data_IF_817658707675
#
_entry.id   IF_817658707675
#
_cell.length_a   1.000
_cell.length_b   1.000
_cell.length_c   1.000
_cell.angle_alpha   90.00
_cell.angle_beta   90.00
_cell.angle_gamma   90.00
#
_symmetry.space_group_name_H-M   'P 1'
#
loop_
_entity.id
_entity.type
_entity.pdbx_description
1 polymer ?
#
# COMPACT_ATOMS: atom_id res chain seq x y z
N UNK A 1 2.30 -4.87 -25.89
CA UNK A 1 2.43 -5.24 -24.10
C UNK A 1 2.01 -4.51 -23.07
N UNK A 2 0.87 -4.28 -22.74
CA UNK A 2 0.91 -3.40 -21.82
C UNK A 2 1.05 -4.28 -20.69
N UNK A 3 1.95 -3.42 -20.01
CA UNK A 3 2.51 -4.17 -18.42
C UNK A 3 1.66 -3.58 -17.42
N UNK A 4 0.43 -4.13 -17.03
CA UNK A 4 -0.20 -4.09 -15.63
C UNK A 4 0.18 -4.61 -14.84
N UNK A 5 1.90 -3.82 -14.18
CA UNK A 5 2.46 -4.08 -13.05
C UNK A 5 2.76 -2.94 -13.10
N UNK A 6 2.37 -2.08 -11.79
CA UNK A 6 2.78 -2.72 -10.24
C UNK A 6 4.07 -1.83 -9.87
N UNK A 7 4.05 -0.29 -9.44
CA UNK A 7 5.46 0.45 -8.71
C UNK A 7 5.02 0.45 -7.29
N UNK A 8 3.85 -0.84 -6.71
CA UNK A 8 3.80 -0.49 -5.50
C UNK A 8 4.89 -1.30 -4.72
N UNK A 9 5.37 -1.15 -3.48
CA UNK A 9 6.47 -2.02 -2.75
C UNK A 9 5.75 -2.28 -1.38
N UNK A 10 6.01 -3.20 -0.66
CA UNK A 10 5.49 -3.06 0.47
C UNK A 10 6.61 -2.31 1.59
N UNK A 11 6.25 -1.25 2.33
CA UNK A 11 7.31 -0.92 3.31
C UNK A 11 8.43 -2.27 4.26
N UNK A 12 8.60 -3.06 4.04
CA UNK A 12 9.18 -4.54 4.57
C UNK A 12 9.97 -4.81 3.78
N UNK A 13 9.67 -4.37 2.26
CA UNK A 13 10.38 -5.06 1.41
C UNK A 13 9.98 -6.18 1.20
N UNK A 14 8.83 -6.82 1.67
CA UNK A 14 8.83 -8.46 0.80
C UNK A 14 7.96 -8.05 -0.41
N UNK A 15 7.98 -9.14 -1.23
CA UNK A 15 7.36 -8.90 -2.63
C UNK A 15 5.88 -8.59 -2.72
N UNK A 16 5.72 -8.41 -3.41
CA UNK A 16 4.03 -7.74 -3.91
C UNK A 16 3.47 -9.40 -4.47
N UNK A 17 2.95 -10.20 -3.64
CA UNK A 17 2.39 -11.68 -3.72
C UNK A 17 1.02 -11.87 -4.23
N UNK A 18 -0.11 -10.68 -3.48
CA UNK A 18 -1.47 -10.34 -3.79
C UNK A 18 -1.58 -8.83 -3.84
N UNK A 19 -2.74 -8.40 -4.64
CA UNK A 19 -3.45 -7.21 -4.96
C UNK A 19 -4.94 -7.57 -4.77
N UNK A 20 -5.95 -6.22 -3.39
CA UNK A 20 -7.19 -5.90 -3.71
C UNK A 20 -7.86 -4.66 -3.87
N UNK A 21 -6.85 -3.69 -4.92
CA UNK A 21 -7.63 -2.81 -5.62
C UNK A 21 -8.81 -2.55 -5.57
N UNK A 22 -9.68 -1.52 -5.60
CA UNK A 22 -10.94 -1.17 -6.16
C UNK A 22 -10.68 -0.96 -7.41
N UNK A 23 -11.88 -1.06 -8.14
CA UNK A 23 -12.36 -0.72 -9.51
C UNK A 23 -11.61 0.50 -9.77
N UNK A 24 -10.44 0.90 -10.82
CA UNK A 24 -10.20 2.10 -10.51
C UNK A 24 -9.15 2.56 -10.19
N UNK A 25 -8.47 1.71 -9.02
CA UNK A 25 -7.46 2.10 -8.55
C UNK A 25 -6.04 0.78 -8.60
N UNK A 26 -4.78 0.96 -8.57
CA UNK A 26 -4.38 2.56 -8.02
C UNK A 26 -5.05 3.29 -8.87
N UNK A 27 -5.59 4.42 -8.87
CA UNK A 27 -5.79 5.67 -9.86
C UNK A 27 -4.45 6.36 -10.86
N UNK A 28 -4.38 7.57 -11.32
CA UNK A 28 -3.58 8.09 -11.68
C UNK A 28 -3.20 9.06 -11.03
N UNK A 29 -3.61 9.10 -9.95
CA UNK A 29 -3.01 10.13 -8.88
C UNK A 29 -1.98 9.45 -8.42
N UNK A 30 -1.33 8.49 -8.57
CA UNK A 30 0.24 8.01 -7.94
C UNK A 30 1.28 8.14 -9.09
N UNK A 31 1.87 9.20 -8.44
CA UNK A 31 3.39 9.94 -9.04
C UNK A 31 3.87 10.45 -7.88
N UNK A 32 3.49 10.11 -6.69
CA UNK A 32 4.37 10.58 -5.45
C UNK A 32 5.05 9.13 -4.63
N UNK A 33 6.37 9.69 -4.55
CA UNK A 33 6.87 8.27 -4.12
C UNK A 33 6.34 8.52 -2.32
N UNK A 34 5.41 9.52 -1.94
CA UNK A 34 4.82 8.96 -0.72
C UNK A 34 3.52 8.08 -0.65
N UNK A 35 3.02 8.05 -1.76
CA UNK A 35 1.65 7.14 -2.07
C UNK A 35 1.46 5.89 -0.84
N UNK A 36 0.50 5.75 0.00
CA UNK A 36 0.04 4.83 0.86
C UNK A 36 -0.94 4.31 0.35
N UNK A 37 -1.74 3.37 1.04
CA UNK A 37 -3.03 2.47 0.95
C UNK A 37 -3.61 2.15 2.10
N UNK A 38 -5.16 2.57 1.59
CA UNK A 38 -5.90 2.17 2.73
C UNK A 38 -7.51 1.65 2.00
N UNK A 39 -7.88 1.50 3.29
CA UNK A 39 -9.13 0.84 2.76
C UNK A 39 -10.07 1.17 3.72
N UNK A 40 -11.79 1.42 2.61
CA UNK A 40 -12.57 1.92 3.61
C UNK A 40 -13.69 1.00 4.76
N UNK A 41 -14.48 2.19 5.32
CA UNK A 41 -15.34 1.11 6.63
C UNK A 41 -16.31 0.39 5.63
N UNK A 42 -16.47 0.39 4.63
CA UNK A 42 -17.96 0.17 3.42
C UNK A 42 -17.42 -1.90 3.46
N UNK A 43 -16.76 -2.26 4.18
CA UNK A 43 -16.88 -3.55 4.56
C UNK A 43 -16.12 -4.62 3.54
N UNK A 44 -15.83 -3.72 2.25
CA UNK A 44 -15.27 -4.89 1.28
C UNK A 44 -14.07 -5.36 1.04
N UNK A 45 -13.32 -4.72 1.46
CA UNK A 45 -11.94 -5.04 1.69
C UNK A 45 -10.67 -4.22 0.92
N UNK A 46 -11.89 -3.80 -0.07
CA UNK A 46 -10.98 -3.29 -1.33
C UNK A 46 -10.14 -1.90 -1.60
N UNK A 47 -8.74 -2.01 -1.76
CA UNK A 47 -7.63 -0.97 -1.15
C UNK A 47 -7.44 0.58 -2.40
N UNK A 48 -7.45 1.49 -2.18
CA UNK A 48 -7.94 2.58 -2.17
C UNK A 48 -6.29 3.37 -1.79
N UNK A 49 -5.92 4.16 -2.92
CA UNK A 49 -4.23 4.77 -2.77
C UNK A 49 -4.98 6.37 -2.10
N UNK A 50 -3.81 6.51 -1.16
CA UNK A 50 -4.08 7.82 -0.75
C UNK A 50 -2.73 8.66 -0.75
N UNK A 51 -2.47 9.69 -0.81
CA UNK A 51 -1.35 10.58 -1.02
C UNK A 51 -0.94 11.36 0.52
N UNK A 52 -0.05 10.17 0.46
CA UNK A 52 0.99 10.35 1.98
C UNK A 52 1.39 11.45 2.47
N UNK A 53 1.54 12.84 1.66
CA UNK A 53 2.14 13.85 2.06
C UNK A 53 0.62 14.90 2.81
N UNK A 54 -0.38 14.86 1.83
CA UNK A 54 -1.42 15.11 2.71
C UNK A 54 -2.39 14.70 3.77
N UNK A 55 -2.65 13.34 3.27
CA UNK A 55 -3.33 12.11 3.45
C UNK A 55 -3.33 11.39 4.96
N UNK A 56 -3.62 11.92 6.35
CA UNK A 56 -3.86 11.65 7.43
C UNK A 56 -4.69 10.38 7.50
N UNK A 57 -3.98 8.99 7.54
CA UNK A 57 -5.11 8.33 8.31
C UNK A 57 -4.60 7.51 9.67
N UNK A 58 -5.67 6.36 10.22
CA UNK A 58 -4.45 5.69 11.10
C UNK A 58 -3.85 4.47 10.18
N UNK A 59 -3.29 3.75 10.85
CA UNK A 59 -2.53 2.25 9.96
C UNK A 59 -2.45 1.58 10.96
N UNK A 60 -1.84 0.44 10.47
CA UNK A 60 -1.78 -0.50 11.03
C UNK A 60 -0.28 -0.91 10.68
N UNK A 61 0.24 -1.59 11.98
CA UNK A 61 1.90 -2.02 12.24
C UNK A 61 1.96 -3.56 12.04
N UNK A 62 2.95 -4.08 11.11
CA UNK A 62 3.48 -4.86 10.90
C UNK A 62 4.57 -5.24 12.29
N UNK A 63 5.07 -6.33 12.90
CA UNK A 63 5.65 -7.05 13.99
C UNK A 63 6.12 -8.31 13.48
N UNK A 64 7.80 -9.15 13.48
CA UNK A 64 7.81 -10.35 13.76
C UNK A 64 7.26 -10.40 15.54
N UNK A 65 7.06 -11.94 14.99
CA UNK A 65 6.61 -12.41 16.64
C UNK A 65 7.25 -12.94 17.34
N UNK A 66 9.06 -12.94 17.16
CA UNK A 66 10.14 -13.24 17.43
C UNK A 66 10.94 -11.97 17.55
N UNK A 67 10.44 -10.57 17.67
CA UNK A 67 10.87 -9.53 18.09
C UNK A 67 12.24 -9.31 17.04
N UNK A 68 12.48 -9.77 15.90
CA UNK A 68 12.79 -9.24 15.41
C UNK A 68 12.20 -8.07 14.27
N UNK A 69 13.28 -6.78 13.68
CA UNK A 69 12.93 -5.82 13.14
C UNK A 69 13.66 -6.21 11.62
N UNK A 70 12.04 -5.99 10.60
CA UNK A 70 12.25 -5.98 9.33
C UNK A 70 13.35 -4.48 9.18
N UNK A 71 14.20 -4.52 8.51
CA UNK A 71 14.91 -3.00 8.51
C UNK A 71 14.06 -2.01 7.16
N UNK A 72 13.14 -1.48 8.01
CA UNK A 72 12.66 -0.09 6.92
C UNK A 72 12.94 0.07 6.03
N UNK A 73 12.81 0.21 4.85
CA UNK A 73 13.84 0.56 3.89
C UNK A 73 13.52 2.37 3.99
N UNK A 74 14.81 2.70 4.29
CA UNK A 74 14.72 4.37 4.54
C UNK A 74 14.69 5.21 3.23
#
# INVERSE_FOLDING_TARGET
>A
MTTFGSNWVWSDGTPVSYTNWNIGQPGDAIKSPSAGLYVTKDGNGKWYSLDGQNDHAPFICQYHSDGSHTELLS
#
